data_IF_046485249036
#
_entry.id   IF_046485249036
#
_cell.length_a   1.000
_cell.length_b   1.000
_cell.length_c   1.000
_cell.angle_alpha   90.00
_cell.angle_beta   90.00
_cell.angle_gamma   90.00
#
_symmetry.space_group_name_H-M   'P 1'
#
loop_
_entity.id
_entity.type
_entity.pdbx_description
1 polymer ?
#
# COMPACT_ATOMS: atom_id res chain seq x y z
N UNK A 1 11.08 3.39 -9.12
CA UNK A 1 10.69 4.26 -8.25
C UNK A 1 9.69 4.68 -7.53
N UNK A 2 8.76 5.19 -6.78
CA UNK A 2 7.72 5.20 -6.14
C UNK A 2 6.56 5.00 -6.98
N UNK A 3 6.47 6.15 -8.43
CA UNK A 3 6.10 6.29 -9.08
C UNK A 3 5.77 5.38 -10.45
N UNK A 4 6.99 3.89 -10.06
CA UNK A 4 6.46 3.17 -10.74
C UNK A 4 5.54 1.98 -10.11
N UNK A 5 5.07 2.22 -9.10
CA UNK A 5 3.88 1.80 -8.14
C UNK A 5 2.88 2.21 -7.38
N UNK A 6 3.29 3.52 -7.76
CA UNK A 6 1.96 4.39 -7.29
C UNK A 6 1.47 5.83 -8.05
N UNK A 7 0.26 6.39 -7.73
CA UNK A 7 0.16 7.44 -7.98
C UNK A 7 -1.21 8.41 -7.46
N UNK A 8 -1.37 9.39 -7.81
CA UNK A 8 -2.29 10.01 -6.68
C UNK A 8 -2.29 10.36 -5.27
N UNK A 9 -3.12 9.58 -4.74
CA UNK A 9 -2.81 10.57 -3.55
C UNK A 9 -1.84 9.17 -2.56
N UNK A 10 -2.03 8.23 -3.20
CA UNK A 10 -1.27 6.98 -2.63
C UNK A 10 0.67 7.55 -2.43
N UNK A 11 0.82 8.25 -3.60
CA UNK A 11 2.20 8.69 -4.81
C UNK A 11 2.68 9.68 -3.26
N UNK A 12 2.00 10.77 -3.08
CA UNK A 12 2.18 11.52 -2.58
C UNK A 12 2.30 11.51 -1.16
N UNK A 13 1.25 10.30 -0.81
CA UNK A 13 1.47 9.82 0.79
C UNK A 13 3.27 9.18 0.97
N UNK A 14 2.81 8.49 0.40
CA UNK A 14 4.29 7.73 0.01
C UNK A 14 5.62 8.28 0.08
N UNK A 15 5.78 9.03 -0.52
CA UNK A 15 6.84 9.84 -0.94
C UNK A 15 7.24 10.84 0.40
N UNK A 16 6.25 11.66 0.67
CA UNK A 16 6.10 12.52 2.04
C UNK A 16 6.64 10.83 3.47
N UNK A 17 5.80 9.88 3.21
CA UNK A 17 6.54 8.92 4.82
C UNK A 17 8.38 8.83 4.64
N UNK A 18 8.67 8.43 3.42
CA UNK A 18 10.23 8.14 2.83
C UNK A 18 10.54 9.52 3.35
N UNK A 19 10.07 10.94 2.93
CA UNK A 19 10.86 11.91 3.58
C UNK A 19 11.13 12.09 4.79
N UNK A 20 10.06 11.82 5.58
CA UNK A 20 9.99 11.83 6.90
C UNK A 20 10.99 10.80 7.88
N UNK A 21 10.92 9.81 7.05
CA UNK A 21 11.48 8.36 7.89
C UNK A 21 12.71 8.81 7.51
N UNK A 22 14.10 9.24 5.97
CA UNK A 22 14.87 9.23 5.64
C UNK A 22 15.11 10.76 6.90
N UNK A 23 14.59 11.87 6.91
CA UNK A 23 15.45 12.86 7.78
C UNK A 23 15.02 13.11 9.28
N UNK A 24 14.35 11.54 9.92
CA UNK A 24 14.74 11.40 11.23
C UNK A 24 15.27 10.10 11.49
N UNK A 25 16.24 9.87 10.09
CA UNK A 25 17.21 8.61 10.19
C UNK A 25 16.92 7.31 10.31
N UNK A 26 15.40 7.07 10.34
CA UNK A 26 14.99 5.76 10.45
C UNK A 26 14.68 4.96 9.65
N UNK A 27 15.12 3.83 9.99
CA UNK A 27 15.23 2.76 9.07
C UNK A 27 14.35 1.51 9.15
N UNK A 28 13.74 1.09 8.34
CA UNK A 28 12.82 -0.38 8.79
C UNK A 28 13.73 -1.30 8.26
N UNK A 29 13.55 -2.52 9.28
CA UNK A 29 14.57 -4.05 8.76
C UNK A 29 13.53 -5.06 9.04
N UNK A 30 14.22 -6.11 8.82
CA UNK A 30 12.95 -7.14 8.87
C UNK A 30 11.88 -7.09 7.71
N UNK A 31 10.67 -7.79 8.03
CA UNK A 31 10.13 -8.10 6.68
C UNK A 31 8.38 -7.83 6.89
N UNK A 32 7.65 -7.34 5.70
CA UNK A 32 6.79 -7.04 5.82
C UNK A 32 6.03 -8.33 4.64
N UNK A 33 4.78 -8.81 5.08
CA UNK A 33 4.37 -10.09 4.96
C UNK A 33 3.18 -9.60 4.05
N UNK A 34 2.64 -10.46 3.32
CA UNK A 34 1.00 -10.15 2.55
C UNK A 34 0.55 -11.79 2.82
N UNK A 35 -0.31 -11.59 4.17
CA UNK A 35 -1.13 -12.75 4.54
C UNK A 35 -2.53 -13.05 3.68
N UNK A 36 -2.67 -12.26 3.34
CA UNK A 36 -4.30 -12.58 2.58
C UNK A 36 -4.54 -11.31 1.34
N UNK A 37 -5.56 -11.37 0.54
CA UNK A 37 -5.62 -10.54 -0.86
C UNK A 37 -7.13 -10.90 -0.95
N UNK A 38 -7.89 -10.12 -1.08
CA UNK A 38 -8.99 -10.31 -1.32
C UNK A 38 -9.61 -9.55 -1.98
N UNK A 39 -10.17 -10.03 -3.73
CA UNK A 39 -10.66 -8.74 -4.68
C UNK A 39 -11.74 -8.51 -4.10
N UNK A 40 -12.27 -7.28 -3.92
CA UNK A 40 -12.95 -6.44 -3.74
C UNK A 40 -14.13 -6.00 -5.10
N UNK A 41 -13.69 -5.24 -5.89
CA UNK A 41 -13.91 -5.38 -6.95
C UNK A 41 -13.17 -4.93 -8.30
N UNK A 42 -13.76 -4.93 -9.40
CA UNK A 42 -13.25 -4.78 -10.86
C UNK A 42 -14.00 -4.26 -11.15
N UNK A 43 -13.69 -3.26 -12.28
CA UNK A 43 -14.50 -2.10 -13.01
C UNK A 43 -13.83 -1.57 -14.35
N UNK A 44 -13.48 -2.36 -15.12
CA UNK A 44 -12.63 -2.02 -16.43
C UNK A 44 -13.41 -1.04 -17.46
N UNK A 45 -14.46 -0.61 -17.29
CA UNK A 45 -14.92 0.61 -17.89
C UNK A 45 -15.25 1.93 -17.33
N UNK A 46 -14.58 2.05 -16.13
CA UNK A 46 -14.82 3.57 -15.44
C UNK A 46 -14.18 4.08 -16.31
N UNK A 47 -14.41 5.19 -16.36
CA UNK A 47 -13.71 6.73 -17.27
C UNK A 47 -13.78 7.66 -16.27
N UNK A 48 -12.51 8.55 -16.37
CA UNK A 48 -12.08 9.72 -15.97
C UNK A 48 -13.21 11.20 -16.85
N UNK A 49 -12.86 11.84 -15.88
CA UNK A 49 -13.75 13.17 -16.25
C UNK A 49 -13.14 13.73 -17.29
N UNK A 50 -12.78 13.03 -18.21
CA UNK A 50 -12.42 13.62 -20.01
C UNK A 50 -13.32 12.58 -20.60
N UNK A 51 -14.01 11.36 -20.00
CA UNK A 51 -14.43 10.41 -20.92
C UNK A 51 -13.10 9.56 -21.64
N UNK A 52 -11.96 9.10 -20.88
CA UNK A 52 -10.84 8.09 -21.00
C UNK A 52 -11.36 6.97 -19.70
N UNK A 53 -10.91 5.55 -21.10
CA UNK A 53 -11.14 4.77 -19.98
C UNK A 53 -10.22 4.82 -19.02
N UNK A 54 -9.90 4.16 -17.77
CA UNK A 54 -9.68 4.20 -16.74
C UNK A 54 -9.93 2.73 -15.72
N UNK A 55 -9.60 2.23 -15.88
CA UNK A 55 -10.37 0.50 -15.00
C UNK A 55 -9.62 1.03 -13.50
N UNK A 56 -10.04 0.43 -12.72
CA UNK A 56 -10.31 0.25 -11.32
C UNK A 56 -10.19 -1.01 -10.67
N UNK A 57 -9.39 -1.51 -10.05
CA UNK A 57 -9.59 -2.63 -9.10
C UNK A 57 -9.45 -2.52 -8.16
N UNK A 58 -10.22 -3.03 -6.98
CA UNK A 58 -10.02 -2.68 -5.44
C UNK A 58 -9.58 -4.38 -4.51
N UNK A 59 -8.49 -3.97 -3.93
CA UNK A 59 -8.30 -5.31 -3.36
C UNK A 59 -8.45 -4.76 -1.64
N UNK A 60 -8.50 -5.68 -0.88
CA UNK A 60 -8.20 -5.48 0.94
C UNK A 60 -7.24 -6.68 0.71
N UNK A 61 -6.02 -5.90 1.63
CA UNK A 61 -4.52 -6.67 1.94
C UNK A 61 -4.61 -7.22 3.30
N UNK A 62 -4.54 -7.92 3.58
CA UNK A 62 -3.95 -8.36 4.99
C UNK A 62 -2.41 -8.28 4.97
N UNK A 63 -1.72 -6.95 5.96
CA UNK A 63 -0.37 -7.48 5.80
C UNK A 63 0.22 -7.81 7.58
N UNK A 64 1.04 -8.77 7.26
CA UNK A 64 1.93 -8.89 8.73
C UNK A 64 3.03 -8.36 9.13
N UNK A 65 3.43 -7.88 9.83
CA UNK A 65 4.56 -6.87 10.07
C UNK A 65 4.85 -7.57 11.40
N UNK A 66 5.08 -8.47 11.90
CA UNK A 66 5.37 -9.35 13.39
C UNK A 66 6.87 -9.28 13.25
N UNK A 67 7.38 -9.42 12.67
CA UNK A 67 9.14 -9.58 12.12
C UNK A 67 9.21 -8.25 11.36
N UNK A 68 8.86 -7.25 11.46
CA UNK A 68 9.10 -5.86 11.07
C UNK A 68 9.85 -4.98 12.21
N UNK A 69 10.39 -4.11 11.75
CA UNK A 69 10.69 -2.75 13.06
C UNK A 69 11.17 -1.62 12.54
N UNK A 70 11.20 -0.47 12.77
CA UNK A 70 11.46 0.97 12.77
C UNK A 70 12.48 1.44 13.50
N UNK A 71 13.45 1.56 13.37
CA UNK A 71 14.93 1.96 14.37
C UNK A 71 15.13 3.00 13.70
N UNK A 72 15.67 3.79 14.81
CA UNK A 72 16.65 4.93 14.75
C UNK A 72 18.25 4.54 14.42
N UNK A 73 19.05 6.23 14.30
CA UNK A 73 20.12 5.92 13.88
C UNK A 73 21.06 5.37 15.27
N UNK A 74 20.80 4.78 16.22
CA UNK A 74 21.43 4.18 17.46
C UNK A 74 20.36 3.12 17.13
N UNK A 75 19.79 2.58 16.55
CA UNK A 75 18.85 1.02 16.32
C UNK A 75 18.17 0.90 17.31
N UNK A 76 17.66 1.63 17.96
CA UNK A 76 16.98 1.57 19.02
C UNK A 76 15.26 1.26 18.19
N UNK A 77 14.26 0.76 18.30
CA UNK A 77 12.80 0.67 17.76
C UNK A 77 12.33 2.34 18.61
N UNK A 78 11.25 2.68 17.46
CA UNK A 78 10.93 3.83 17.45
C UNK A 78 9.55 3.24 17.42
N UNK A 79 8.73 2.29 16.99
CA UNK A 79 7.40 1.79 16.78
C UNK A 79 6.79 2.14 18.59
N UNK A 80 5.71 2.11 18.35
CA UNK A 80 5.24 1.84 19.47
C UNK A 80 4.66 0.54 20.13
N UNK A 81 5.21 0.44 21.67
CA UNK A 81 4.61 -0.89 22.53
C UNK A 81 3.57 -1.44 22.20
N UNK A 82 3.33 -3.11 21.99
CA UNK A 82 1.92 -3.56 21.56
C UNK A 82 1.39 -3.01 20.70
N UNK A 83 1.91 -2.53 19.30
CA UNK A 83 1.21 -2.13 18.13
C UNK A 83 0.38 -4.11 17.33
N UNK A 84 -0.82 -3.36 16.92
CA UNK A 84 -0.96 -4.48 16.20
C UNK A 84 -0.38 -5.23 15.38
N UNK A 85 0.34 -6.28 15.26
CA UNK A 85 1.19 -6.94 13.94
C UNK A 85 0.59 -7.28 12.95
N UNK A 86 -1.12 -7.28 12.75
CA UNK A 86 -1.54 -7.86 11.48
C UNK A 86 -2.55 -6.53 11.59
N UNK A 87 -2.82 -6.14 9.85
CA UNK A 87 -4.07 -4.96 9.78
C UNK A 87 -4.38 -5.05 8.23
N UNK A 88 -5.69 -5.02 7.91
CA UNK A 88 -6.26 -4.67 6.56
C UNK A 88 -6.09 -3.07 6.12
N UNK A 89 -5.50 -3.12 4.91
CA UNK A 89 -5.39 -2.08 3.56
C UNK A 89 -5.91 -2.53 2.88
N UNK A 90 -7.18 -1.37 2.24
CA UNK A 90 -7.89 -1.23 1.22
C UNK A 90 -6.92 -0.76 0.04
N UNK A 91 -6.69 -1.10 -0.98
CA UNK A 91 -5.79 -0.47 -1.97
C UNK A 91 -6.78 -0.38 -3.04
N UNK A 92 -6.54 0.92 -3.85
CA UNK A 92 -7.60 1.06 -5.11
C UNK A 92 -6.27 1.27 -6.07
N UNK A 93 -6.62 0.45 -7.22
CA UNK A 93 -5.29 0.67 -8.09
C UNK A 93 -6.16 0.75 -9.43
N UNK A 94 -5.82 2.10 -10.20
CA UNK A 94 -5.81 2.45 -11.32
C UNK A 94 -4.93 2.31 -12.85
N UNK A 95 -5.59 2.01 -13.94
CA UNK A 95 -4.75 1.97 -15.07
C UNK A 95 -5.21 3.15 -15.83
N UNK A 96 -3.72 4.33 -15.68
CA UNK A 96 -4.51 5.19 -16.64
C UNK A 96 -3.66 5.54 -17.94
N UNK A 97 -3.01 4.17 -18.42
CA UNK A 97 -2.13 3.80 -19.48
C UNK A 97 -2.81 2.14 -20.42
N UNK A 98 -4.34 2.52 -20.14
CA UNK A 98 -4.72 1.08 -20.14
C UNK A 98 -4.93 0.31 -21.87
N UNK A 99 -5.20 2.05 -22.72
CA UNK A 99 -5.17 1.41 -24.33
C UNK A 99 -3.54 1.20 -24.70
N UNK A 100 -2.57 1.40 -24.31
CA UNK A 100 -1.19 0.83 -24.38
C UNK A 100 -0.94 -0.38 -23.78
N UNK A 101 -0.59 0.00 -22.44
CA UNK A 101 -0.07 -1.12 -21.73
C UNK A 101 -1.54 -1.87 -20.39
N UNK A 102 -2.33 -2.22 -21.04
CA UNK A 102 -3.72 -3.26 -19.59
C UNK A 102 -2.89 -3.88 -18.55
N UNK A 103 -1.75 -4.67 -18.92
CA UNK A 103 -0.96 -5.42 -17.67
C UNK A 103 -0.45 -4.48 -16.95
N UNK A 104 0.78 -3.96 -17.39
CA UNK A 104 1.45 -3.42 -16.49
C UNK A 104 1.81 -1.96 -16.06
N UNK A 105 0.58 -1.41 -16.42
CA UNK A 105 0.14 0.09 -16.07
C UNK A 105 -0.97 0.39 -14.92
N UNK A 106 -0.85 -0.63 -14.25
CA UNK A 106 -1.63 -0.66 -12.73
C UNK A 106 -1.06 0.33 -11.85
N UNK A 107 -1.33 1.10 -10.97
CA UNK A 107 -0.10 1.92 -10.31
C UNK A 107 -1.74 1.63 -9.15
N UNK A 108 -0.92 1.72 -7.63
CA UNK A 108 -2.16 2.13 -6.14
C UNK A 108 -2.29 3.15 -6.35
N UNK A 109 -3.36 3.75 -6.52
CA UNK A 109 -4.33 5.38 -6.49
C UNK A 109 -4.20 5.91 -4.92
N UNK A 110 -4.94 4.59 -4.08
CA UNK A 110 -5.14 4.55 -2.76
C UNK A 110 -4.85 3.59 -1.94
N UNK A 111 -5.05 4.24 -0.73
CA UNK A 111 -4.89 2.83 0.28
C UNK A 111 -5.00 3.75 1.78
N UNK A 112 -5.89 2.66 2.11
CA UNK A 112 -6.36 3.40 3.52
C UNK A 112 -6.50 1.84 4.54
N UNK A 113 -6.17 1.90 6.03
CA UNK A 113 -6.39 0.93 7.01
C UNK A 113 -7.90 1.10 7.65
N UNK A 114 -8.26 -0.18 7.35
CA UNK A 114 -8.96 -1.20 7.82
C UNK A 114 -9.87 -1.06 9.55
N UNK A 115 -10.43 -0.37 9.81
CA UNK A 115 -11.00 -0.77 11.17
C UNK A 115 -11.95 -1.87 10.96
N UNK A 116 -11.11 -3.41 11.20
CA UNK A 116 -11.82 -4.33 11.08
C UNK A 116 -10.77 -5.12 12.08
N UNK A 117 -11.76 -6.78 12.10
CA UNK A 117 -10.51 -7.78 12.76
C UNK A 117 -9.21 -8.45 11.73
N UNK A 118 -7.98 -8.31 12.59
CA UNK A 118 -6.79 -9.08 12.05
C UNK A 118 -7.16 -10.29 11.51
N UNK A 119 -6.57 -10.30 10.00
CA UNK A 119 -6.35 -11.56 10.08
C UNK A 119 -6.02 -12.51 10.64
N UNK A 120 -6.21 -13.95 10.72
CA UNK A 120 -5.80 -14.80 11.15
C UNK A 120 -4.33 -15.08 10.94
N UNK A 121 -3.73 -15.56 11.55
CA UNK A 121 -2.05 -16.54 11.28
C UNK A 121 -2.34 -17.65 10.22
N UNK A 122 -1.48 -17.07 9.61
CA UNK A 122 -1.93 -18.27 8.85
C UNK A 122 -0.14 -19.36 9.34
N UNK A 123 -0.35 -20.53 10.02
CA UNK A 123 0.26 -21.27 10.77
C UNK A 123 1.44 -21.64 9.23
#
# INVERSE_FOLDING_TARGET
MLEDITVSVALVSRQRQVERERGDGWVQTGETKIVELDLQGVNLTNADGSGKTVPVVEFDVCIDVADMDIVDANGNSVGAEGRPTRGWERHTLVNHDWENDPANGWRVSTSETLEKQPCEASD
#
